data_IF_814339942281
#
_entry.id   IF_814339942281
#
_cell.length_a   1.000
_cell.length_b   1.000
_cell.length_c   1.000
_cell.angle_alpha   90.00
_cell.angle_beta   90.00
_cell.angle_gamma   90.00
#
_symmetry.space_group_name_H-M   'P 1'
#
loop_
_entity.id
_entity.type
_entity.pdbx_description
1 polymer ?
#
# COMPACT_ATOMS: atom_id res chain seq x y z
N UNK A 1 33.02 -0.22 -36.55
CA UNK A 1 33.96 -0.25 -35.20
C UNK A 1 33.17 -0.59 -33.86
N UNK A 2 33.35 -1.62 -33.14
CA UNK A 2 32.40 -2.09 -31.89
C UNK A 2 31.51 -2.51 -32.20
N UNK A 3 30.99 -3.95 -32.75
CA UNK A 3 30.01 -4.62 -32.90
C UNK A 3 29.11 -4.42 -31.08
N UNK A 4 28.39 -4.20 -30.99
CA UNK A 4 27.84 -3.52 -29.92
C UNK A 4 27.34 -5.31 -29.35
N UNK A 5 27.17 -6.53 -29.94
CA UNK A 5 26.58 -7.39 -29.37
C UNK A 5 27.94 -8.90 -29.57
N UNK A 6 29.19 -8.18 -29.63
CA UNK A 6 29.96 -9.60 -29.56
C UNK A 6 30.29 -10.34 -28.42
N UNK A 7 29.45 -11.22 -28.58
CA UNK A 7 30.08 -12.08 -27.03
C UNK A 7 28.36 -12.93 -26.42
N UNK A 8 27.91 -12.23 -27.05
CA UNK A 8 26.26 -12.68 -27.01
C UNK A 8 25.65 -14.58 -27.66
N UNK A 9 26.81 -14.77 -28.17
CA UNK A 9 26.81 -16.33 -29.13
C UNK A 9 26.34 -17.18 -28.07
N UNK A 10 26.96 -17.11 -26.80
CA UNK A 10 27.27 -18.01 -25.67
C UNK A 10 25.57 -18.12 -25.05
N UNK A 11 24.57 -16.91 -25.18
CA UNK A 11 23.20 -16.63 -24.98
C UNK A 11 22.31 -17.06 -26.24
N UNK A 12 23.14 -17.71 -27.16
CA UNK A 12 21.77 -18.43 -27.95
C UNK A 12 21.45 -16.92 -29.53
N UNK A 13 21.90 -15.85 -29.31
CA UNK A 13 20.80 -14.52 -29.73
C UNK A 13 21.74 -13.83 -31.06
N UNK A 14 21.35 -14.93 -31.69
CA UNK A 14 22.55 -14.75 -33.33
C UNK A 14 22.46 -13.48 -33.86
N UNK A 15 20.61 -12.87 -34.17
CA UNK A 15 19.69 -12.64 -35.58
C UNK A 15 19.55 -10.96 -34.87
N UNK A 16 19.73 -9.98 -34.41
CA UNK A 16 20.32 -8.98 -33.68
C UNK A 16 21.21 -7.75 -34.21
N UNK A 17 21.51 -8.10 -35.48
CA UNK A 17 22.59 -7.21 -35.73
C UNK A 17 22.60 -5.95 -36.87
N UNK A 18 21.71 -5.86 -36.90
CA UNK A 18 20.79 -4.87 -38.13
C UNK A 18 19.41 -4.32 -37.69
N UNK A 19 19.30 -2.98 -36.56
CA UNK A 19 18.04 -2.24 -36.92
C UNK A 19 18.63 -1.39 -36.54
N UNK A 20 18.88 -0.18 -37.69
CA UNK A 20 19.13 1.51 -37.37
C UNK A 20 17.75 2.28 -37.18
N UNK A 21 17.40 3.13 -37.08
CA UNK A 21 16.86 4.00 -35.79
C UNK A 21 15.40 4.90 -36.30
N UNK A 22 15.45 5.38 -37.70
CA UNK A 22 14.85 5.71 -38.21
C UNK A 22 15.13 6.02 -39.44
N UNK A 23 13.99 6.66 -40.65
CA UNK A 23 13.13 6.01 -40.84
C UNK A 23 12.49 6.94 -42.26
N UNK A 24 11.90 5.94 -43.07
CA UNK A 24 11.19 6.40 -44.03
C UNK A 24 9.72 5.47 -45.28
N UNK A 25 8.83 5.69 -45.90
CA UNK A 25 7.79 5.56 -46.44
C UNK A 25 7.26 5.11 -47.21
N UNK A 26 6.75 3.53 -47.46
CA UNK A 26 5.77 3.64 -48.68
C UNK A 26 4.56 2.50 -48.38
N UNK A 27 3.63 2.26 -49.41
CA UNK A 27 2.16 2.23 -48.81
C UNK A 27 1.77 1.07 -49.89
N UNK A 28 1.52 -0.04 -49.45
CA UNK A 28 0.44 -0.49 -49.99
C UNK A 28 -1.11 -1.61 -48.81
N UNK A 29 -2.55 -1.46 -49.82
CA UNK A 29 -3.22 -1.89 -49.48
C UNK A 29 -3.86 -3.47 -49.12
N UNK A 30 -4.82 -4.07 -47.88
CA UNK A 30 -6.09 -4.23 -48.31
C UNK A 30 -6.76 -4.94 -47.23
N UNK A 31 -8.02 -4.60 -47.26
CA UNK A 31 -8.94 -4.04 -45.76
C UNK A 31 -9.63 -5.84 -46.00
N UNK A 32 -9.96 -6.09 -44.32
CA UNK A 32 -10.81 -6.77 -43.77
C UNK A 32 -11.24 -6.37 -42.47
N UNK A 33 -12.64 -5.85 -42.25
CA UNK A 33 -13.00 -5.78 -40.89
C UNK A 33 -13.25 -6.58 -39.87
N UNK A 34 -12.59 -6.53 -38.98
CA UNK A 34 -13.76 -6.67 -37.47
C UNK A 34 -12.95 -5.73 -36.98
N UNK A 35 -13.89 -4.63 -36.42
CA UNK A 35 -14.01 -3.45 -35.48
C UNK A 35 -13.94 -4.34 -33.73
N UNK A 36 -12.73 -3.94 -33.09
CA UNK A 36 -12.74 -4.17 -31.87
C UNK A 36 -12.21 -2.90 -30.56
N UNK A 37 -12.65 -2.67 -29.74
CA UNK A 37 -11.75 -2.13 -28.69
C UNK A 37 -10.71 -1.45 -28.59
N UNK A 38 -10.32 0.37 -28.41
CA UNK A 38 -9.13 0.34 -27.45
C UNK A 38 -9.32 -0.62 -26.61
N UNK A 39 -7.88 -0.76 -26.00
CA UNK A 39 -8.31 -2.58 -24.62
C UNK A 39 -8.52 -1.47 -23.27
N UNK A 40 -9.97 -1.86 -23.01
CA UNK A 40 -10.16 -1.36 -21.90
C UNK A 40 -9.40 -1.77 -20.49
N UNK A 41 -8.06 -1.52 -19.88
CA UNK A 41 -6.92 -1.70 -18.79
C UNK A 41 -7.83 -1.72 -17.57
N UNK A 42 -8.08 -3.35 -16.97
CA UNK A 42 -9.02 -3.47 -15.67
C UNK A 42 -7.71 -3.32 -14.82
N UNK A 43 -8.23 -3.69 -13.58
CA UNK A 43 -7.14 -3.67 -12.15
C UNK A 43 -6.87 -5.70 -12.48
N UNK A 44 -7.44 -6.60 -13.20
CA UNK A 44 -7.35 -7.85 -12.94
C UNK A 44 -5.96 -8.18 -13.20
N UNK A 45 -5.78 -7.39 -14.61
CA UNK A 45 -4.55 -7.59 -15.55
C UNK A 45 -3.31 -7.03 -14.59
N UNK A 46 -3.59 -6.41 -13.52
CA UNK A 46 -2.23 -5.70 -12.42
C UNK A 46 -2.39 -6.73 -11.36
N UNK A 47 -3.04 -7.75 -11.09
CA UNK A 47 -3.19 -8.68 -9.81
C UNK A 47 -2.48 -10.02 -10.29
N UNK A 48 -1.72 -11.17 -9.53
CA UNK A 48 -1.45 -12.34 -9.20
C UNK A 48 -2.12 -12.76 -8.09
N UNK A 49 -1.96 -14.19 -8.01
CA UNK A 49 -1.73 -15.05 -6.92
C UNK A 49 -0.29 -14.99 -6.71
N UNK A 50 0.04 -15.03 -5.65
CA UNK A 50 1.54 -15.59 -5.01
C UNK A 50 1.63 -16.38 -3.79
N UNK A 51 1.76 -17.45 -3.91
CA UNK A 51 2.12 -18.95 -2.60
C UNK A 51 2.80 -18.16 -1.67
N UNK A 52 2.26 -18.47 -0.23
CA UNK A 52 2.51 -17.79 1.57
C UNK A 52 2.35 -18.99 2.21
N UNK A 53 3.85 -19.72 2.49
CA UNK A 53 3.33 -20.17 3.66
C UNK A 53 3.65 -19.38 5.33
N UNK A 54 2.36 -20.05 6.32
CA UNK A 54 1.93 -19.27 7.01
C UNK A 54 2.92 -19.51 8.18
N UNK A 55 3.73 -18.40 8.61
CA UNK A 55 5.04 -19.33 9.83
C UNK A 55 4.19 -19.06 11.02
N UNK A 56 2.88 -18.77 11.12
CA UNK A 56 2.00 -19.61 12.74
C UNK A 56 1.40 -21.20 12.38
N UNK A 57 0.50 -21.48 11.15
CA UNK A 57 0.50 -22.66 11.14
C UNK A 57 1.30 -23.95 10.25
N UNK A 58 1.85 -23.27 8.69
CA UNK A 58 2.92 -23.82 8.43
C UNK A 58 2.04 -24.12 6.91
N UNK A 59 0.84 -23.56 6.95
CA UNK A 59 -0.28 -23.50 5.90
C UNK A 59 0.50 -22.81 4.68
N UNK A 60 0.18 -23.89 3.39
CA UNK A 60 0.27 -23.10 1.73
C UNK A 60 -0.70 -22.48 1.73
N UNK A 61 -1.01 -20.85 1.17
CA UNK A 61 -2.17 -20.93 0.47
C UNK A 61 -1.74 -19.82 -0.34
N UNK A 62 -2.16 -19.47 -1.28
CA UNK A 62 -2.46 -18.08 -2.67
C UNK A 62 -3.31 -16.67 -1.86
N UNK A 63 -2.33 -15.71 -1.89
CA UNK A 63 -2.78 -14.48 -1.47
C UNK A 63 -2.91 -13.29 -3.04
N UNK A 64 -3.54 -12.62 -3.57
CA UNK A 64 -3.53 -11.67 -4.39
C UNK A 64 -2.53 -10.60 -3.79
N UNK A 65 -1.86 -10.25 -5.47
CA UNK A 65 -0.42 -9.06 -5.10
C UNK A 65 -0.59 -8.62 -6.35
N UNK A 66 0.15 -7.20 -6.14
CA UNK A 66 -0.20 -6.46 -7.46
C UNK A 66 1.10 -6.78 -8.37
N UNK A 67 1.40 -7.05 -9.41
CA UNK A 67 2.16 -7.07 -10.18
C UNK A 67 3.28 -5.98 -10.33
N UNK A 68 4.66 -5.85 -9.88
CA UNK A 68 5.13 -4.68 -9.48
C UNK A 68 5.82 -4.02 -10.81
N UNK A 69 5.65 -2.69 -10.99
CA UNK A 69 6.18 -2.18 -11.84
C UNK A 69 5.28 -2.05 -13.24
N UNK A 70 4.41 -2.20 -13.31
CA UNK A 70 2.95 -2.53 -13.93
C UNK A 70 2.27 -1.46 -14.12
N UNK A 71 1.93 -0.75 -12.64
CA UNK A 71 1.50 0.53 -12.81
C UNK A 71 1.89 1.77 -12.21
N UNK A 72 1.82 2.89 -12.37
CA UNK A 72 1.95 4.10 -12.45
C UNK A 72 1.53 5.07 -11.60
N UNK A 73 2.41 5.71 -10.51
CA UNK A 73 2.06 6.31 -9.07
C UNK A 73 1.35 8.07 -10.17
N UNK A 74 0.44 8.10 -9.76
CA UNK A 74 -0.07 9.49 -10.03
C UNK A 74 -0.15 11.00 -9.23
N UNK A 75 -0.27 10.32 -8.02
CA UNK A 75 -0.57 11.15 -7.17
C UNK A 75 0.20 10.88 -5.53
N UNK A 76 0.90 11.82 -4.79
CA UNK A 76 0.53 11.37 -3.30
C UNK A 76 0.05 12.49 -2.93
N UNK A 77 -0.93 12.05 -1.43
CA UNK A 77 -1.32 13.05 -0.60
C UNK A 77 -1.00 13.70 0.36
N UNK A 78 -1.24 14.99 1.11
CA UNK A 78 -0.25 15.16 1.89
C UNK A 78 0.04 14.22 3.16
N UNK A 79 -0.76 13.02 3.54
CA UNK A 79 -0.38 12.13 4.77
C UNK A 79 0.69 11.77 4.07
N UNK A 80 1.26 11.31 2.79
CA UNK A 80 2.03 10.33 1.98
C UNK A 80 0.96 9.25 1.64
N UNK A 81 -0.16 8.96 1.55
CA UNK A 81 -0.90 8.03 0.48
C UNK A 81 -0.43 7.97 -0.51
N UNK A 82 0.32 7.20 -1.71
CA UNK A 82 0.30 7.10 -2.62
C UNK A 82 -0.74 6.36 -3.53
N UNK A 83 -1.03 7.36 -4.64
CA UNK A 83 -2.16 7.19 -5.80
C UNK A 83 -1.86 6.75 -6.72
N UNK A 84 -2.25 5.39 -7.09
CA UNK A 84 -1.56 5.09 -8.57
C UNK A 84 -2.76 4.86 -9.55
N UNK A 85 -2.79 4.94 -10.74
CA UNK A 85 -3.34 4.61 -12.28
C UNK A 85 -3.77 3.23 -12.05
N UNK A 86 -5.15 2.83 -12.67
CA UNK A 86 -5.68 1.35 -12.75
C UNK A 86 -5.33 0.12 -11.53
N UNK A 87 -4.95 0.60 -10.31
CA UNK A 87 -5.22 -0.02 -9.35
C UNK A 87 -4.70 0.33 -8.20
N UNK A 88 -5.41 0.09 -6.71
CA UNK A 88 -4.54 0.37 -5.51
C UNK A 88 -3.83 -0.78 -4.82
N UNK A 89 -2.67 -0.58 -4.85
CA UNK A 89 -1.96 -1.66 -4.33
C UNK A 89 -2.19 -1.96 -2.48
N UNK A 90 -3.05 -0.66 -1.85
CA UNK A 90 -3.47 -1.01 -0.59
C UNK A 90 -3.86 -2.17 -0.34
N UNK A 91 -5.27 -2.27 -1.23
CA UNK A 91 -6.10 -3.16 -1.47
C UNK A 91 -5.63 -4.40 -1.38
N UNK A 92 -4.24 -4.82 -1.43
CA UNK A 92 -3.28 -5.99 -1.57
C UNK A 92 -2.30 -6.42 -0.46
N UNK A 93 -2.14 -5.28 0.18
CA UNK A 93 -0.85 -5.05 1.07
C UNK A 93 -0.83 -5.96 2.43
N UNK A 94 -2.36 -6.45 2.70
CA UNK A 94 -2.83 -7.34 3.97
C UNK A 94 -2.68 -8.70 3.22
N UNK A 95 -1.65 -9.46 3.84
CA UNK A 95 -1.90 -10.67 3.58
C UNK A 95 -2.67 -11.48 5.10
N UNK A 96 -3.46 -12.37 4.54
CA UNK A 96 -4.33 -13.01 5.82
C UNK A 96 -4.31 -14.47 5.40
N UNK A 97 -3.92 -15.34 6.46
CA UNK A 97 -3.69 -16.90 6.80
C UNK A 97 -5.22 -17.34 6.62
N UNK A 98 -6.12 -18.46 5.64
CA UNK A 98 -7.33 -18.60 5.58
C UNK A 98 -7.50 -19.74 6.78
N UNK A 99 -6.64 -20.75 7.33
CA UNK A 99 -6.19 -21.50 8.10
C UNK A 99 -6.16 -21.02 9.64
N UNK A 100 -5.64 -20.19 10.04
CA UNK A 100 -5.31 -19.81 11.57
C UNK A 100 -5.68 -18.08 11.87
N UNK A 101 -6.11 -17.11 10.99
CA UNK A 101 -6.21 -15.89 11.35
C UNK A 101 -5.09 -15.09 11.21
N UNK A 102 -3.92 -15.50 11.12
CA UNK A 102 -2.70 -15.25 10.92
C UNK A 102 -2.99 -14.08 9.67
N UNK A 103 -2.55 -12.88 10.14
CA UNK A 103 -2.45 -11.51 9.40
C UNK A 103 -1.39 -10.71 9.34
N UNK A 104 -1.10 -10.12 8.56
CA UNK A 104 0.06 -9.18 8.69
C UNK A 104 0.09 -8.49 7.36
N UNK A 105 0.43 -7.12 7.22
CA UNK A 105 1.31 -6.27 6.30
C UNK A 105 2.33 -6.81 5.46
N UNK A 106 2.80 -6.67 4.18
CA UNK A 106 3.21 -7.49 3.34
C UNK A 106 4.67 -8.16 3.58
N UNK A 107 5.68 -6.24 4.31
CA UNK A 107 6.54 -6.92 4.96
C UNK A 107 7.52 -7.00 6.06
N UNK A 108 5.95 -7.40 7.37
CA UNK A 108 5.81 -7.84 8.32
C UNK A 108 5.14 -9.72 8.78
N UNK A 109 5.25 -9.92 7.54
CA UNK A 109 4.69 -11.36 7.16
C UNK A 109 5.06 -12.76 7.60
N UNK A 110 6.66 -11.97 7.35
CA UNK A 110 7.58 -13.25 7.65
C UNK A 110 8.01 -13.61 8.69
N UNK A 111 7.86 -12.20 9.81
CA UNK A 111 8.57 -11.81 11.17
C UNK A 111 7.69 -12.37 12.33
N UNK A 112 7.52 -13.45 12.59
CA UNK A 112 6.99 -13.65 13.84
C UNK A 112 7.73 -15.21 14.65
N UNK A 113 7.67 -14.74 16.32
CA UNK A 113 8.68 -15.33 16.88
C UNK A 113 7.92 -16.44 17.61
N UNK A 114 8.62 -17.77 17.81
CA UNK A 114 7.84 -18.84 18.71
C UNK A 114 6.39 -18.20 19.98
N UNK A 115 7.04 -17.12 20.95
CA UNK A 115 6.31 -16.73 21.44
C UNK A 115 4.73 -15.93 20.74
N UNK A 116 4.82 -15.18 20.02
CA UNK A 116 3.62 -14.39 19.40
C UNK A 116 3.45 -15.55 18.28
N UNK A 117 3.85 -16.71 17.64
CA UNK A 117 2.89 -17.48 17.27
C UNK A 117 1.63 -18.13 17.98
N UNK A 118 2.33 -18.77 19.54
CA UNK A 118 1.69 -19.48 20.37
C UNK A 118 0.49 -17.92 20.83
N UNK A 119 0.92 -17.05 21.05
CA UNK A 119 -0.35 -15.79 21.12
C UNK A 119 -1.14 -15.88 20.17
N UNK A 120 -0.76 -16.04 19.00
CA UNK A 120 -2.01 -15.87 17.79
C UNK A 120 -2.78 -17.02 17.80
N UNK A 121 -1.97 -18.07 17.96
CA UNK A 121 -2.99 -19.32 17.99
C UNK A 121 -4.15 -19.61 19.14
N UNK A 122 -3.77 -19.05 20.45
CA UNK A 122 -4.08 -18.95 21.41
C UNK A 122 -5.71 -17.65 21.51
N UNK A 123 -5.34 -16.73 20.69
CA UNK A 123 -6.05 -15.58 21.14
C UNK A 123 -6.93 -15.23 19.97
N UNK A 124 -6.39 -15.64 18.73
CA UNK A 124 -6.71 -15.23 16.98
C UNK A 124 -7.53 -16.70 16.94
N UNK A 125 -6.36 -17.87 16.43
CA UNK A 125 -7.42 -19.23 15.58
C UNK A 125 -8.05 -19.73 16.57
N UNK A 126 -8.08 -19.79 17.45
CA UNK A 126 -9.19 -20.40 18.49
C UNK A 126 -10.64 -20.24 18.13
N UNK A 127 -10.72 -19.16 17.35
CA UNK A 127 -12.26 -18.27 17.28
C UNK A 127 -12.27 -17.73 16.21
N UNK A 128 -11.25 -17.81 15.50
CA UNK A 128 -10.63 -17.65 13.98
C UNK A 128 -12.44 -18.38 12.95
N UNK A 129 -12.51 -17.50 12.10
CA UNK A 129 -13.40 -17.94 10.49
C UNK A 129 -13.13 -17.95 9.73
N UNK A 130 -12.64 -18.89 8.64
CA UNK A 130 -12.17 -18.18 7.40
C UNK A 130 -12.48 -17.57 6.55
N UNK A 131 -12.12 -16.31 5.98
CA UNK A 131 -12.58 -15.37 5.09
C UNK A 131 -13.48 -16.33 4.05
N UNK A 132 -14.55 -15.17 3.67
CA UNK A 132 -15.11 -16.29 2.44
C UNK A 132 -13.92 -16.06 1.28
N UNK A 133 -14.40 -16.81 0.13
CA UNK A 133 -13.65 -16.99 -1.53
C UNK A 133 -13.81 -15.74 -1.48
N UNK A 134 -12.88 -14.85 -2.06
CA UNK A 134 -13.06 -13.40 -3.04
C UNK A 134 -12.57 -13.90 -4.30
N UNK A 135 -13.42 -13.12 -5.23
CA UNK A 135 -13.41 -12.64 -6.60
C UNK A 135 -12.27 -12.36 -6.80
N UNK A 136 -11.75 -12.07 -8.39
CA UNK A 136 -10.51 -11.88 -8.86
C UNK A 136 -9.65 -10.81 -8.66
N UNK A 137 -10.11 -9.69 -7.75
CA UNK A 137 -9.94 -8.53 -6.95
C UNK A 137 -10.18 -8.41 -6.09
N UNK A 138 -10.11 -8.03 -5.04
CA UNK A 138 -9.57 -7.71 -3.79
C UNK A 138 -10.60 -5.93 -3.58
N UNK A 139 -12.23 -6.45 -3.09
CA UNK A 139 -13.13 -5.19 -3.15
C UNK A 139 -11.99 -4.34 -1.67
N UNK A 140 -12.61 -2.82 -1.57
CA UNK A 140 -12.27 -2.28 -0.34
C UNK A 140 -12.47 -2.91 1.09
N UNK A 141 -14.31 -3.07 0.77
CA UNK A 141 -14.27 -3.97 1.78
C UNK A 141 -13.52 -5.40 2.54
N UNK A 142 -13.32 -6.22 1.56
CA UNK A 142 -12.41 -7.14 1.83
C UNK A 142 -11.08 -6.53 1.87
N UNK A 143 -10.43 -5.68 1.52
CA UNK A 143 -9.07 -5.29 1.82
C UNK A 143 -9.17 -4.57 3.57
N UNK A 144 -9.92 -3.88 3.63
CA UNK A 144 -10.47 -3.15 5.24
C UNK A 144 -10.61 -4.20 6.38
N UNK A 145 -11.76 -5.10 5.79
CA UNK A 145 -11.52 -6.78 6.65
C UNK A 145 -10.22 -7.25 6.91
N UNK A 146 -9.18 -7.64 5.67
CA UNK A 146 -8.23 -7.84 6.28
C UNK A 146 -7.02 -7.14 6.87
N UNK A 147 -6.89 -5.86 6.73
CA UNK A 147 -6.36 -4.68 7.10
C UNK A 147 -6.85 -4.60 8.78
N UNK A 148 -8.31 -4.95 9.47
CA UNK A 148 -8.99 -4.81 10.48
C UNK A 148 -8.51 -6.26 11.55
N UNK A 149 -8.57 -7.38 10.74
CA UNK A 149 -7.30 -8.59 11.06
C UNK A 149 -5.90 -8.28 11.11
N UNK A 150 -4.99 -8.05 10.31
CA UNK A 150 -4.12 -7.43 10.58
C UNK A 150 -3.83 -6.69 12.01
N UNK A 151 -4.46 -5.31 12.26
CA UNK A 151 -4.78 -4.81 13.33
C UNK A 151 -4.86 -5.49 14.64
N UNK A 152 -5.82 -6.30 14.95
CA UNK A 152 -5.73 -7.21 16.04
C UNK A 152 -4.55 -8.67 16.24
N UNK A 153 -3.78 -8.81 15.00
CA UNK A 153 -2.60 -9.39 14.93
C UNK A 153 -1.57 -8.51 15.31
N UNK A 154 -1.42 -7.74 15.27
CA UNK A 154 -0.25 -6.68 15.46
C UNK A 154 -0.68 -6.43 17.60
N UNK A 155 -1.81 -5.97 17.78
CA UNK A 155 -2.39 -6.13 19.34
C UNK A 155 -1.56 -7.14 19.66
N UNK A 156 -2.35 -8.36 19.52
CA UNK A 156 -1.80 -9.96 20.17
C UNK A 156 -0.25 -10.43 19.98
N UNK A 157 0.02 -9.72 18.94
CA UNK A 157 1.55 -10.37 18.88
C UNK A 157 2.58 -9.10 19.29
N UNK A 158 1.86 -8.20 20.19
CA UNK A 158 2.44 -7.22 20.65
C UNK A 158 3.54 -6.77 19.70
N UNK A 159 3.37 -6.24 18.71
CA UNK A 159 4.11 -5.51 17.87
C UNK A 159 4.22 -4.32 17.74
N UNK A 160 5.50 -3.88 17.36
CA UNK A 160 6.04 -2.48 17.72
C UNK A 160 4.82 -1.46 17.21
N UNK A 161 4.82 0.26 18.16
CA UNK A 161 3.61 0.67 18.09
C UNK A 161 4.30 1.71 16.54
N UNK A 162 4.97 1.53 15.76
CA UNK A 162 5.20 2.05 14.57
C UNK A 162 4.76 1.14 13.34
N UNK A 163 4.38 -0.38 13.52
CA UNK A 163 3.42 -1.18 13.09
C UNK A 163 2.24 -1.15 13.31
N UNK A 164 2.08 -0.91 14.36
CA UNK A 164 0.14 -0.61 14.60
C UNK A 164 -0.08 0.42 13.77
N UNK A 165 0.64 1.59 14.17
CA UNK A 165 0.16 2.91 13.43
C UNK A 165 0.24 2.84 12.33
N UNK A 166 1.33 2.24 11.85
CA UNK A 166 1.10 2.01 10.01
C UNK A 166 -0.07 1.01 9.10
N UNK A 167 -0.98 0.21 10.19
CA UNK A 167 -2.17 -0.62 10.19
C UNK A 167 -3.01 0.61 10.18
N UNK A 168 -2.94 1.04 11.10
CA UNK A 168 -4.28 2.67 11.54
C UNK A 168 -4.21 2.93 10.23
N UNK A 169 -2.93 3.42 9.84
CA UNK A 169 -3.14 4.70 8.50
C UNK A 169 -3.15 4.33 7.32
N UNK A 170 -3.05 2.62 6.93
CA UNK A 170 -3.58 2.30 5.70
C UNK A 170 -4.77 2.10 5.77
N UNK A 171 -5.85 1.72 7.28
CA UNK A 171 -6.79 1.57 7.54
C UNK A 171 -7.69 2.85 7.17
N UNK A 172 -6.94 4.08 7.53
CA UNK A 172 -7.43 5.17 7.07
C UNK A 172 -7.70 5.51 5.76
N UNK A 173 -6.46 5.20 4.86
CA UNK A 173 -6.20 5.37 3.34
C UNK A 173 -7.02 4.24 2.59
N UNK A 174 -7.82 3.55 2.79
CA UNK A 174 -8.47 2.25 2.45
C UNK A 174 -9.77 2.80 2.70
N UNK A 175 -10.56 3.37 3.40
CA UNK A 175 -11.54 4.70 3.96
C UNK A 175 -11.80 5.31 3.10
N UNK A 176 -10.45 5.95 2.74
CA UNK A 176 -10.76 7.10 1.94
C UNK A 176 -10.82 6.78 0.28
N UNK A 177 -9.32 5.79 0.00
CA UNK A 177 -9.99 4.94 -1.61
C UNK A 177 -11.68 4.04 -1.68
N UNK A 178 -12.33 4.10 -0.67
CA UNK A 178 -13.62 3.68 -0.59
C UNK A 178 -14.83 4.31 -0.72
N UNK A 179 -14.46 6.12 -0.36
CA UNK A 179 -15.50 7.03 -0.42
C UNK A 179 -14.91 7.56 -1.74
N UNK A 180 -13.86 7.70 -1.99
CA UNK A 180 -13.30 8.07 -3.30
C UNK A 180 -14.20 7.48 -4.63
N UNK A 181 -14.00 6.30 -4.65
CA UNK A 181 -14.70 5.03 -5.53
C UNK A 181 -16.70 4.98 -5.42
N UNK A 182 -17.17 5.63 -4.56
CA UNK A 182 -18.35 5.65 -4.18
C UNK A 182 -19.22 5.86 -4.82
N UNK A 183 -20.48 5.17 -5.84
CA UNK A 183 -21.01 5.96 -6.65
C UNK A 183 -22.37 6.76 -6.02
N UNK A 184 -22.57 8.14 -6.92
CA UNK A 184 -23.23 8.97 -6.69
C UNK A 184 -24.43 9.08 -6.03
N UNK A 185 -25.07 7.83 -6.68
CA UNK A 185 -26.54 7.56 -7.02
C UNK A 185 -26.48 5.99 -5.89
N UNK A 186 -25.50 6.27 -4.86
CA UNK A 186 -26.08 5.41 -3.72
C UNK A 186 -26.76 5.86 -2.59
N UNK A 187 -27.76 5.22 -2.00
CA UNK A 187 -28.31 5.21 -1.38
C UNK A 187 -27.94 5.86 0.11
N UNK A 188 -28.45 6.79 0.19
CA UNK A 188 -28.11 7.47 1.77
C UNK A 188 -26.69 8.17 1.72
N UNK A 189 -25.79 8.17 0.49
CA UNK A 189 -24.77 8.64 0.09
C UNK A 189 -24.11 10.17 1.11
N UNK A 190 -24.70 10.95 1.30
CA UNK A 190 -24.17 11.79 2.71
C UNK A 190 -23.94 11.25 3.73
N UNK A 191 -25.14 10.33 4.46
CA UNK A 191 -24.54 9.51 5.37
C UNK A 191 -23.59 8.42 5.70
N UNK A 192 -23.28 8.09 4.18
CA UNK A 192 -22.76 6.19 3.99
C UNK A 192 -21.07 7.27 3.77
N UNK A 193 -20.97 8.53 3.65
CA UNK A 193 -19.70 9.14 3.56
C UNK A 193 -19.41 10.19 4.70
N UNK A 194 -20.11 10.43 5.17
CA UNK A 194 -20.08 11.23 6.69
C UNK A 194 -19.39 10.20 7.88
N UNK A 195 -20.04 8.80 7.88
CA UNK A 195 -19.68 8.15 8.86
C UNK A 195 -18.11 7.05 8.22
N UNK A 196 -18.09 6.89 6.96
CA UNK A 196 -16.71 6.79 6.09
C UNK A 196 -15.63 7.94 6.77
N UNK A 197 -16.09 9.09 6.49
CA UNK A 197 -14.79 9.75 6.99
C UNK A 197 -15.05 10.32 8.75
N UNK A 198 -15.80 9.59 9.35
CA UNK A 198 -15.59 9.42 10.97
C UNK A 198 -14.92 8.35 11.21
N UNK A 199 -14.88 7.60 10.71
CA UNK A 199 -14.14 5.84 10.91
C UNK A 199 -12.48 6.39 10.31
N UNK A 200 -12.44 6.85 9.13
CA UNK A 200 -11.08 7.75 8.40
C UNK A 200 -10.50 8.22 9.76
N UNK A 201 -11.15 9.32 10.40
CA UNK A 201 -10.83 10.41 11.40
C UNK A 201 -10.44 9.24 12.54
N UNK A 202 -10.70 8.18 13.38
CA UNK A 202 -10.35 7.39 14.35
C UNK A 202 -9.17 6.70 14.27
N UNK A 203 -8.84 6.35 12.61
CA UNK A 203 -7.87 5.57 12.29
C UNK A 203 -6.63 6.19 12.24
N UNK A 204 -7.04 8.20 11.56
CA UNK A 204 -6.09 9.24 11.54
C UNK A 204 -5.38 9.20 12.99
N UNK A 205 -6.47 9.34 13.73
CA UNK A 205 -5.82 9.67 15.72
C UNK A 205 -5.23 8.88 15.76
N UNK A 206 -5.69 7.57 15.79
CA UNK A 206 -5.00 5.88 16.48
C UNK A 206 -3.39 6.20 15.66
N UNK A 207 -3.66 6.40 13.96
CA UNK A 207 -2.17 6.32 13.53
C UNK A 207 -1.05 7.43 14.16
N UNK A 208 -1.67 8.67 14.72
CA UNK A 208 -1.08 10.07 15.05
C UNK A 208 -0.07 9.59 16.43
N UNK A 209 -0.87 9.02 17.13
CA UNK A 209 -1.09 8.42 18.86
C UNK A 209 0.27 7.72 18.32
N UNK A 210 -0.31 6.54 18.08
CA UNK A 210 0.83 5.33 17.56
C UNK A 210 2.53 6.07 17.34
N UNK A 211 2.12 6.94 15.90
CA UNK A 211 3.85 7.56 15.71
C UNK A 211 4.27 8.32 16.97
N UNK A 212 3.58 9.33 17.10
CA UNK A 212 4.00 9.78 18.18
C UNK A 212 4.87 9.21 19.43
N UNK A 213 4.14 8.51 19.71
CA UNK A 213 4.62 7.03 21.15
C UNK A 213 5.70 6.45 20.51
N UNK A 214 5.80 6.09 19.30
CA UNK A 214 6.66 5.06 18.38
C UNK A 214 7.98 6.43 18.50
N UNK A 215 7.77 7.47 17.84
CA UNK A 215 8.84 8.29 17.71
C UNK A 215 10.07 8.68 18.30
N UNK A 216 9.80 8.54 19.70
CA UNK A 216 10.16 8.61 20.91
C UNK A 216 10.79 7.54 21.57
N UNK A 217 10.58 6.11 21.28
CA UNK A 217 10.15 4.92 21.67
C UNK A 217 11.14 3.86 20.64
N UNK A 218 11.39 4.26 19.68
CA UNK A 218 11.58 3.01 18.67
C UNK A 218 12.96 3.47 17.44
N UNK A 219 13.14 3.12 16.57
CA UNK A 219 14.94 3.32 16.16
C UNK A 219 14.19 3.48 14.77
N UNK A 220 14.63 4.19 13.64
CA UNK A 220 14.55 4.56 12.45
C UNK A 220 15.45 3.52 12.00
N UNK A 221 15.08 2.85 10.31
CA UNK A 221 13.56 2.99 9.81
C UNK A 221 12.46 2.69 10.20
N UNK A 222 11.39 4.00 10.97
CA UNK A 222 10.22 3.28 11.53
C UNK A 222 9.36 2.79 10.07
N UNK A 223 9.38 2.04 9.86
CA UNK A 223 7.70 1.38 8.84
C UNK A 223 8.61 1.37 7.36
N UNK A 224 9.81 1.57 7.23
CA UNK A 224 10.58 1.97 6.09
C UNK A 224 10.74 3.39 5.76
N UNK A 225 10.47 3.79 6.73
CA UNK A 225 10.32 5.94 6.16
C UNK A 225 11.66 5.91 7.32
N UNK A 226 12.38 6.82 6.78
CA UNK A 226 13.43 8.03 7.52
C UNK A 226 12.64 8.73 8.55
N UNK A 227 13.55 9.49 9.65
CA UNK A 227 12.71 10.21 10.59
C UNK A 227 12.34 11.39 9.95
N UNK A 228 12.93 11.88 9.20
CA UNK A 228 12.21 13.43 8.56
C UNK A 228 10.59 12.99 7.84
N UNK A 229 11.08 11.93 7.37
CA UNK A 229 9.95 11.31 6.31
C UNK A 229 8.47 10.96 7.62
N UNK A 230 8.71 10.61 8.49
CA UNK A 230 7.96 10.38 9.91
C UNK A 230 7.84 11.63 10.21
N UNK A 231 8.25 12.21 10.63
CA UNK A 231 7.99 14.01 11.06
C UNK A 231 7.02 14.72 10.34
N UNK A 232 7.49 14.73 8.67
CA UNK A 232 6.18 15.33 8.14
C UNK A 232 4.75 14.23 8.19
N UNK A 233 4.56 13.12 8.22
CA UNK A 233 3.81 12.31 8.07
C UNK A 233 2.94 12.61 9.43
N UNK A 234 3.49 12.71 10.72
CA UNK A 234 3.28 12.71 11.97
C UNK A 234 2.57 14.60 11.92
N UNK A 235 3.13 15.36 11.31
CA UNK A 235 2.80 17.02 11.06
C UNK A 235 1.25 16.62 10.27
N UNK A 236 1.39 16.32 9.11
CA UNK A 236 -0.31 15.99 8.86
C UNK A 236 -0.75 15.31 9.51
N UNK A 237 -0.80 14.10 9.64
CA UNK A 237 -2.18 13.34 10.88
C UNK A 237 -1.91 14.93 11.60
N UNK A 238 -1.63 15.44 12.15
CA UNK A 238 -1.92 16.34 13.54
C UNK A 238 -2.92 17.48 13.08
N UNK A 239 -2.49 17.59 11.66
CA UNK A 239 -2.89 18.60 11.24
C UNK A 239 -4.57 18.51 10.43
N UNK A 240 -4.70 17.11 9.98
CA UNK A 240 -6.25 16.47 10.15
C UNK A 240 -6.83 16.26 10.91
N UNK A 241 -6.29 16.03 12.39
CA UNK A 241 -6.87 16.09 13.27
C UNK A 241 -7.15 16.93 14.35
N UNK A 242 -6.99 18.04 13.69
CA UNK A 242 -7.12 19.29 14.43
C UNK A 242 -6.63 20.10 15.37
N UNK A 243 -4.85 19.30 15.51
CA UNK A 243 -3.76 18.87 16.66
C UNK A 243 -3.00 20.11 15.52
N UNK A 244 -3.54 21.36 15.42
CA UNK A 244 -2.74 22.36 14.86
C UNK A 244 -1.00 22.94 15.58
N UNK A 245 -1.27 23.05 16.77
CA UNK A 245 0.42 22.98 17.75
C UNK A 245 0.92 22.00 17.58
N UNK A 246 0.51 20.80 17.65
CA UNK A 246 1.46 19.46 17.45
C UNK A 246 1.88 19.15 16.00
N UNK A 247 1.05 19.78 15.04
CA UNK A 247 1.62 19.91 13.65
C UNK A 247 2.94 20.77 13.17
N UNK A 248 2.37 22.25 14.06
CA UNK A 248 3.61 23.31 13.78
C UNK A 248 5.02 22.97 14.95
N UNK A 249 5.08 21.87 15.88
CA UNK A 249 6.25 21.36 16.49
C UNK A 249 6.80 20.47 15.49
N UNK A 250 5.73 19.60 14.72
CA UNK A 250 6.34 18.69 13.39
C UNK A 250 6.82 19.04 12.53
N UNK A 251 6.23 20.18 11.63
CA UNK A 251 6.70 21.21 11.01
C UNK A 251 8.12 22.13 11.14
N UNK A 252 8.25 22.46 12.12
CA UNK A 252 9.31 23.15 12.15
C UNK A 252 10.54 21.88 12.62
N UNK A 253 10.45 21.06 12.80
CA UNK A 253 11.42 19.90 13.41
C UNK A 253 12.04 19.59 11.85
N UNK A 254 11.02 19.21 10.93
CA UNK A 254 11.54 18.90 9.48
C UNK A 254 12.20 20.29 9.03
N UNK A 255 11.45 21.47 9.01
CA UNK A 255 12.36 22.50 8.81
C UNK A 255 13.85 22.63 9.10
N UNK A 256 14.03 22.46 10.31
CA UNK A 256 15.25 22.77 10.82
C UNK A 256 16.30 21.88 11.10
N UNK A 257 15.98 20.57 10.26
CA UNK A 257 16.50 19.26 9.78
C UNK A 257 17.22 19.55 8.43
N UNK A 258 18.58 19.24 9.38
CA UNK A 258 20.28 19.07 8.37
C UNK A 258 19.88 17.97 6.88
N UNK A 259 19.58 16.95 7.60
CA UNK A 259 19.39 15.90 7.22
C UNK A 259 17.72 15.75 5.94
N UNK A 260 17.21 16.55 6.08
CA UNK A 260 16.01 16.89 5.36
C UNK A 260 16.26 17.39 3.99
N UNK A 261 15.91 16.64 2.96
CA UNK A 261 16.03 17.44 1.75
C UNK A 261 15.05 18.39 1.25
N UNK A 262 14.89 19.24 0.45
CA UNK A 262 14.81 20.02 0.12
C UNK A 262 13.06 19.85 -0.33
N UNK A 263 12.64 18.57 -1.29
CA UNK A 263 11.35 18.03 -1.06
C UNK A 263 10.43 17.50 0.09
N UNK A 264 11.08 17.37 0.99
CA UNK A 264 10.56 17.07 2.34
C UNK A 264 10.15 18.30 2.78
N UNK A 265 11.31 19.31 3.00
CA UNK A 265 11.02 20.79 3.32
C UNK A 265 9.88 21.37 2.58
N UNK A 266 9.78 21.31 1.17
CA UNK A 266 8.93 22.20 0.55
C UNK A 266 7.66 21.39 0.79
N UNK A 267 7.10 20.20 0.96
CA UNK A 267 5.97 19.36 1.37
C UNK A 267 5.74 20.31 3.34
N UNK A 268 6.58 20.31 3.96
CA UNK A 268 6.44 20.89 5.16
C UNK A 268 5.87 22.22 5.53
N UNK A 269 6.79 23.22 3.94
CA UNK A 269 5.70 24.40 4.03
C UNK A 269 4.49 24.46 3.30
N UNK A 270 3.70 23.51 2.41
CA UNK A 270 2.71 23.18 2.28
C UNK A 270 1.19 22.88 3.44
N UNK A 271 2.06 22.22 4.44
CA UNK A 271 1.35 21.53 5.47
C UNK A 271 0.89 22.69 6.45
N UNK A 272 1.67 23.86 6.57
CA UNK A 272 2.00 24.94 7.18
C UNK A 272 0.80 26.17 6.86
N UNK A 273 0.46 26.14 5.40
CA UNK A 273 -0.24 27.16 4.91
C UNK A 273 -1.77 26.69 4.85
#
# INVERSE_FOLDING_TARGET
>A
MANLFSGLEAFGLKNLSKMDVYEEKEKETSVANEGDKKPTVKETDFIYDKSYSCPVCDNEFKSKMVKAGRFKLQKVDTDLRPIYQFVDPLKYDAIACPKCGYAALSRYFKYVTSAQSKAIKKDISANFKPLNETNEIYTYDDAIMRHKLVLVNTIVKKAKNSERAYTCLKLAWLLRGKSEELPEDTQDYQKVIDQMAKEELEFLKNAYEGFDEAFSTENFPMSGMDENTVSLMVADLARRIGKYDECGRWISKVLVSRDANERIKEKARDIKE
#
